data_IF_393229479037
#
_entry.id   IF_393229479037
#
_cell.length_a   1.000
_cell.length_b   1.000
_cell.length_c   1.000
_cell.angle_alpha   90.00
_cell.angle_beta   90.00
_cell.angle_gamma   90.00
#
_symmetry.space_group_name_H-M   'P 1'
#
loop_
_entity.id
_entity.type
_entity.pdbx_description
1 polymer ?
#
# COMPACT_ATOMS: atom_id res chain seq x y z
N UNK A 1 -51.68 -11.33 44.18
CA UNK A 1 -50.25 -10.78 43.95
C UNK A 1 -48.88 -11.70 42.99
N UNK A 2 -49.70 -11.47 41.89
CA UNK A 2 -48.78 -11.98 40.88
C UNK A 2 -47.05 -11.22 40.77
N UNK A 3 -46.22 -12.68 40.73
CA UNK A 3 -45.00 -11.91 40.69
C UNK A 3 -44.78 -12.03 39.07
N UNK A 4 -44.57 -10.86 38.55
CA UNK A 4 -43.99 -10.51 37.51
C UNK A 4 -42.36 -10.80 37.49
N UNK A 5 -42.10 -12.12 36.96
CA UNK A 5 -40.51 -12.16 36.90
C UNK A 5 -40.11 -11.42 35.46
N UNK A 6 -39.80 -10.27 35.77
CA UNK A 6 -39.18 -9.63 34.27
C UNK A 6 -38.01 -11.03 33.88
N UNK A 7 -38.05 -11.67 33.14
CA UNK A 7 -36.91 -11.78 32.59
C UNK A 7 -36.58 -10.86 32.11
N UNK A 8 -34.79 -10.02 31.76
CA UNK A 8 -34.67 -9.30 31.25
C UNK A 8 -33.47 -10.30 30.54
N UNK A 9 -34.13 -10.96 29.56
CA UNK A 9 -33.20 -11.46 28.43
C UNK A 9 -31.66 -10.66 28.15
N UNK A 10 -31.06 -10.46 28.98
CA UNK A 10 -29.92 -10.12 28.38
C UNK A 10 -29.72 -10.76 26.84
N UNK A 11 -30.38 -10.51 26.21
CA UNK A 11 -29.93 -10.82 24.55
C UNK A 11 -28.31 -10.20 24.65
N UNK A 12 -26.66 -10.83 25.62
CA UNK A 12 -26.21 -10.82 24.83
C UNK A 12 -26.11 -10.86 23.10
N UNK A 13 -26.38 -9.69 22.62
CA UNK A 13 -26.08 -9.21 20.90
C UNK A 13 -24.70 -9.63 21.08
N UNK A 14 -24.33 -10.95 21.07
CA UNK A 14 -23.24 -11.14 20.32
C UNK A 14 -23.31 -10.90 18.71
N UNK A 15 -23.22 -9.51 19.09
CA UNK A 15 -22.45 -9.02 17.62
C UNK A 15 -21.21 -9.81 17.78
N UNK A 16 -20.76 -10.50 16.87
CA UNK A 16 -19.80 -11.24 16.50
C UNK A 16 -18.99 -9.72 15.92
N UNK A 17 -18.15 -8.90 17.05
CA UNK A 17 -17.37 -8.37 16.40
C UNK A 17 -16.15 -8.95 15.97
N UNK A 18 -16.28 -9.35 14.67
CA UNK A 18 -15.31 -9.91 13.52
C UNK A 18 -14.22 -9.24 14.40
N UNK A 19 -13.36 -9.92 15.15
CA UNK A 19 -11.75 -9.17 15.92
C UNK A 19 -10.82 -9.00 14.73
N UNK A 20 -11.08 -7.72 14.80
CA UNK A 20 -9.63 -7.26 13.59
C UNK A 20 -8.57 -8.30 14.58
N UNK A 21 -8.24 -9.07 13.12
CA UNK A 21 -7.13 -10.14 13.40
C UNK A 21 -5.96 -9.91 12.57
N UNK A 22 -5.13 -9.68 14.17
CA UNK A 22 -3.62 -8.89 14.14
C UNK A 22 -2.84 -10.47 14.20
N UNK A 23 -2.09 -11.25 12.93
CA UNK A 23 -1.27 -12.11 12.94
C UNK A 23 -0.14 -11.87 12.73
N UNK A 24 1.37 -12.74 13.14
CA UNK A 24 2.60 -12.68 13.09
C UNK A 24 2.39 -13.82 12.12
N UNK A 25 3.94 -13.45 10.90
CA UNK A 25 3.97 -14.71 10.01
C UNK A 25 5.03 -15.59 11.39
N UNK A 26 5.28 -17.16 10.88
CA UNK A 26 5.52 -17.54 11.44
C UNK A 26 7.29 -17.83 10.80
N UNK A 27 8.59 -17.87 11.78
CA UNK A 27 9.50 -17.63 11.64
C UNK A 27 10.76 -19.12 11.80
N UNK A 28 11.29 -19.71 11.44
CA UNK A 28 11.83 -20.89 11.72
C UNK A 28 13.71 -19.42 11.97
N UNK A 29 13.96 -20.89 12.89
CA UNK A 29 15.84 -20.86 12.82
C UNK A 29 16.26 -19.76 13.38
N UNK A 30 15.73 -18.60 14.31
CA UNK A 30 15.51 -17.21 14.79
C UNK A 30 16.11 -16.42 13.60
N UNK A 31 15.36 -16.24 12.67
CA UNK A 31 15.92 -15.75 11.17
C UNK A 31 15.05 -14.11 10.98
N UNK A 32 15.81 -13.08 10.80
CA UNK A 32 14.49 -12.08 11.25
C UNK A 32 13.89 -11.78 9.55
N UNK A 33 12.46 -12.05 9.97
CA UNK A 33 11.27 -12.42 8.55
C UNK A 33 11.20 -10.62 8.37
N UNK A 34 11.53 -9.85 6.96
CA UNK A 34 11.35 -8.57 6.85
C UNK A 34 10.34 -8.87 5.81
N UNK A 35 9.08 -9.02 6.05
CA UNK A 35 7.73 -9.04 4.62
C UNK A 35 7.72 -7.62 4.15
N UNK A 36 7.96 -7.80 2.78
CA UNK A 36 7.53 -5.95 2.05
C UNK A 36 6.25 -5.86 1.47
N UNK A 37 6.02 -7.17 1.50
CA UNK A 37 4.29 -6.95 0.55
C UNK A 37 3.59 -8.21 0.87
N UNK A 38 2.17 -7.81 0.73
CA UNK A 38 0.79 -8.94 0.70
C UNK A 38 0.38 -8.68 -0.72
N UNK A 39 -0.06 -9.86 -1.16
CA UNK A 39 -0.90 -9.88 -2.37
C UNK A 39 -2.39 -9.01 -1.73
N UNK A 40 -2.77 -8.67 -3.25
CA UNK A 40 -4.15 -7.91 -3.57
C UNK A 40 -5.30 -8.48 -2.33
N UNK A 41 -5.39 -9.66 -2.41
CA UNK A 41 -6.44 -10.71 -2.11
C UNK A 41 -6.02 -10.94 -0.48
N UNK A 42 -4.86 -10.38 -0.15
CA UNK A 42 -4.58 -10.76 1.40
C UNK A 42 -3.73 -12.47 1.58
N UNK A 43 -4.16 -13.10 0.89
CA UNK A 43 -3.66 -14.47 1.55
C UNK A 43 -1.89 -14.81 1.38
N UNK A 44 -1.27 -14.13 0.17
CA UNK A 44 0.20 -14.42 0.37
C UNK A 44 0.89 -13.29 0.83
N UNK A 45 1.95 -13.40 1.64
CA UNK A 45 2.62 -12.35 2.41
C UNK A 45 4.00 -12.83 1.76
N UNK A 46 5.10 -11.81 1.36
CA UNK A 46 6.18 -12.35 1.17
C UNK A 46 7.74 -11.15 1.35
N UNK A 47 8.80 -11.58 1.37
CA UNK A 47 9.55 -10.83 1.41
C UNK A 47 11.38 -11.68 1.62
N UNK A 48 11.80 -11.53 2.27
CA UNK A 48 13.46 -12.04 2.28
C UNK A 48 13.32 -11.82 4.18
N UNK A 49 14.62 -12.78 4.48
CA UNK A 49 14.97 -12.90 5.64
C UNK A 49 16.50 -12.51 5.88
N UNK A 50 16.79 -12.55 7.02
CA UNK A 50 18.63 -12.31 7.62
C UNK A 50 19.45 -13.43 7.33
N UNK A 51 18.82 -14.30 6.98
CA UNK A 51 19.85 -15.90 6.16
C UNK A 51 19.98 -15.24 4.79
N UNK A 52 19.59 -14.67 4.06
CA UNK A 52 19.44 -14.37 2.60
C UNK A 52 18.80 -15.51 2.01
N UNK A 53 17.47 -16.20 2.47
CA UNK A 53 16.23 -16.45 2.02
C UNK A 53 14.96 -15.61 1.59
N UNK A 54 14.55 -15.57 0.63
CA UNK A 54 13.32 -15.08 0.06
C UNK A 54 12.24 -16.00 1.06
N UNK A 55 10.85 -15.79 1.45
CA UNK A 55 9.68 -16.64 1.47
C UNK A 55 8.48 -15.95 1.00
N UNK A 56 7.16 -16.83 0.89
CA UNK A 56 6.25 -16.69 0.49
C UNK A 56 5.02 -17.18 1.92
N UNK A 57 4.53 -16.84 2.73
CA UNK A 57 3.08 -17.29 3.14
C UNK A 57 2.18 -17.06 3.14
N UNK A 58 1.41 -17.99 2.43
CA UNK A 58 -0.41 -18.49 2.67
C UNK A 58 -0.85 -18.07 4.38
N UNK A 59 -1.08 -17.24 4.42
CA UNK A 59 -2.02 -16.66 5.64
C UNK A 59 -3.24 -17.53 5.66
N UNK A 60 -3.97 -18.15 4.86
CA UNK A 60 -4.61 -19.06 4.79
C UNK A 60 -4.86 -20.42 5.12
N UNK A 61 -3.72 -21.11 4.82
CA UNK A 61 -3.64 -22.48 5.10
C UNK A 61 -2.45 -22.61 5.88
N UNK A 62 -1.73 -21.06 6.62
CA UNK A 62 -0.81 -21.51 7.32
C UNK A 62 1.01 -22.17 7.11
N UNK A 63 1.49 -21.99 5.78
CA UNK A 63 2.13 -22.39 5.02
C UNK A 63 3.27 -21.54 4.58
N UNK A 64 4.25 -22.12 4.86
CA UNK A 64 5.39 -20.55 4.63
C UNK A 64 6.44 -22.23 3.67
N UNK A 65 6.59 -20.90 2.30
CA UNK A 65 7.68 -21.51 1.57
C UNK A 65 9.25 -21.03 1.37
N UNK A 66 10.61 -21.54 1.37
CA UNK A 66 11.89 -20.57 1.27
C UNK A 66 12.22 -20.98 0.35
N UNK A 67 12.98 -19.88 -0.21
CA UNK A 67 13.48 -20.25 -1.79
C UNK A 67 15.25 -19.18 -1.58
N UNK A 68 15.89 -19.98 -1.70
CA UNK A 68 17.48 -19.80 -1.56
C UNK A 68 18.28 -20.07 -2.48
N UNK A 69 19.56 -19.96 -2.56
CA UNK A 69 20.60 -20.55 -3.44
C UNK A 69 21.12 -21.76 -2.78
N UNK A 70 21.39 -22.90 -3.60
CA UNK A 70 21.92 -23.97 -3.39
C UNK A 70 23.52 -23.17 -2.64
N UNK A 71 24.10 -22.41 -2.91
CA UNK A 71 25.19 -22.23 -2.32
C UNK A 71 25.12 -20.89 -1.53
N UNK A 72 23.89 -20.72 -0.57
CA UNK A 72 23.91 -19.89 0.94
C UNK A 72 24.66 -21.08 1.78
N UNK A 73 24.81 -20.67 2.58
CA UNK A 73 25.70 -20.62 3.91
C UNK A 73 26.75 -21.89 3.65
N UNK A 74 27.57 -21.95 2.53
CA UNK A 74 28.51 -22.06 1.91
C UNK A 74 29.59 -21.42 1.94
N UNK A 75 31.19 -21.58 2.03
CA UNK A 75 32.24 -21.02 1.90
C UNK A 75 32.26 -20.65 0.36
N UNK A 76 31.13 -20.77 -0.63
CA UNK A 76 30.96 -20.42 -1.43
C UNK A 76 30.00 -19.21 -1.67
N UNK A 77 29.45 -18.94 -0.84
CA UNK A 77 28.07 -17.83 -1.19
C UNK A 77 28.87 -16.56 -1.13
N UNK A 78 28.40 -15.50 -2.08
CA UNK A 78 28.22 -14.45 -2.43
C UNK A 78 27.36 -13.38 -2.41
N UNK A 79 26.94 -12.24 -2.18
CA UNK A 79 26.03 -11.16 -2.26
C UNK A 79 24.75 -11.19 -2.84
N UNK A 80 25.25 -12.38 -3.97
CA UNK A 80 24.42 -13.20 -5.25
C UNK A 80 23.52 -13.87 -5.01
N UNK A 81 24.03 -14.74 -4.10
CA UNK A 81 23.13 -15.90 -3.38
C UNK A 81 22.04 -15.81 -2.97
N UNK A 82 22.00 -14.30 -2.60
CA UNK A 82 20.76 -14.10 -1.43
C UNK A 82 19.37 -13.94 -2.40
N UNK A 83 18.40 -14.22 -1.80
CA UNK A 83 17.41 -14.39 -2.53
C UNK A 83 16.39 -12.99 -1.67
N UNK A 84 15.14 -12.08 -2.34
CA UNK A 84 14.41 -11.20 -2.41
C UNK A 84 12.89 -11.42 -3.02
N UNK A 85 12.07 -11.31 -2.44
CA UNK A 85 10.66 -10.78 -3.01
C UNK A 85 9.99 -9.30 -2.77
N UNK A 86 9.61 -8.64 -3.83
CA UNK A 86 8.87 -7.47 -3.77
C UNK A 86 7.86 -7.23 -3.86
N UNK A 87 7.40 -8.08 -4.30
CA UNK A 87 5.41 -8.46 -5.15
C UNK A 87 5.46 -9.72 -4.94
N UNK A 88 4.05 -9.93 -4.52
CA UNK A 88 3.28 -11.55 -4.78
C UNK A 88 2.63 -11.52 -5.24
N UNK A 89 1.93 -12.15 -5.98
CA UNK A 89 -0.12 -12.68 -6.92
C UNK A 89 -0.25 -13.24 -6.32
N UNK A 90 -1.86 -13.01 -6.46
CA UNK A 90 -2.62 -13.41 -6.35
C UNK A 90 -3.02 -15.21 -5.85
N UNK A 91 -2.23 -15.58 -6.69
CA UNK A 91 -2.44 -17.06 -6.66
C UNK A 91 -0.60 -17.58 -6.24
N UNK A 92 0.49 -16.56 -5.34
CA UNK A 92 1.44 -16.92 -4.99
C UNK A 92 2.63 -17.35 -5.57
N UNK A 93 2.60 -16.36 -6.97
CA UNK A 93 3.86 -16.20 -7.67
C UNK A 93 4.63 -14.92 -6.76
N UNK A 94 5.83 -15.06 -6.34
CA UNK A 94 6.58 -13.41 -5.95
C UNK A 94 7.06 -13.45 -7.29
N UNK A 95 7.90 -11.96 -7.19
CA UNK A 95 8.44 -11.17 -8.32
C UNK A 95 9.61 -10.82 -7.30
N UNK A 96 11.01 -11.26 -7.78
CA UNK A 96 11.70 -11.06 -7.01
C UNK A 96 13.38 -11.12 -7.26
N UNK A 97 14.36 -11.51 -7.25
CA UNK A 97 15.59 -11.27 -7.31
C UNK A 97 16.41 -12.28 -6.63
N UNK A 98 17.05 -13.17 -7.46
CA UNK A 98 18.71 -13.95 -6.88
C UNK A 98 19.68 -13.95 -7.75
N UNK A 99 20.77 -14.13 -7.70
CA UNK A 99 21.85 -14.30 -8.48
C UNK A 99 22.19 -12.95 -9.13
N UNK A 100 21.59 -11.95 -8.91
CA UNK A 100 21.40 -10.96 -9.41
C UNK A 100 20.63 -10.32 -10.10
N UNK A 101 19.31 -11.53 -10.67
CA UNK A 101 18.86 -11.03 -11.22
C UNK A 101 17.00 -11.47 -11.10
N UNK A 102 16.48 -10.77 -11.94
CA UNK A 102 15.16 -10.65 -11.68
C UNK A 102 13.97 -12.05 -12.13
N UNK A 103 13.83 -12.73 -10.60
CA UNK A 103 13.79 -14.09 -10.66
C UNK A 103 11.65 -13.94 -10.32
N UNK A 104 11.14 -15.50 -10.75
CA UNK A 104 9.30 -15.60 -10.22
C UNK A 104 9.80 -16.75 -9.44
N UNK A 105 9.02 -17.04 -7.90
CA UNK A 105 9.24 -18.08 -7.05
C UNK A 105 7.74 -18.07 -7.15
N UNK A 106 7.33 -19.71 -7.10
CA UNK A 106 6.50 -20.20 -7.41
C UNK A 106 5.95 -20.63 -5.88
N UNK A 107 5.19 -20.17 -5.49
CA UNK A 107 4.77 -21.00 -3.88
C UNK A 107 4.34 -22.34 -4.05
N UNK A 108 3.50 -22.90 -4.89
CA UNK A 108 2.97 -24.43 -5.41
C UNK A 108 3.36 -25.20 -5.60
N UNK A 109 4.93 -24.70 -6.52
CA UNK A 109 5.64 -25.90 -7.08
C UNK A 109 6.82 -25.68 -6.21
N UNK A 110 7.39 -24.47 -5.68
CA UNK A 110 9.04 -24.45 -5.36
C UNK A 110 9.66 -24.26 -6.25
N UNK A 111 9.40 -23.82 -7.51
CA UNK A 111 10.28 -23.18 -8.40
C UNK A 111 10.84 -21.72 -8.65
N UNK A 112 11.94 -21.92 -9.28
CA UNK A 112 12.51 -20.39 -9.00
C UNK A 112 13.06 -20.33 -10.44
N UNK A 113 12.93 -19.31 -11.69
CA UNK A 113 12.29 -19.23 -12.36
C UNK A 113 13.02 -17.79 -13.02
N UNK A 114 13.86 -17.42 -13.83
CA UNK A 114 14.30 -16.35 -14.39
C UNK A 114 13.30 -15.53 -15.15
N UNK A 115 13.05 -14.09 -15.21
CA UNK A 115 12.03 -13.05 -15.39
C UNK A 115 12.42 -13.07 -16.97
N UNK A 116 13.43 -12.70 -16.73
CA UNK A 116 14.40 -11.90 -18.32
C UNK A 116 14.93 -13.38 -19.01
N UNK A 117 15.27 -13.00 -20.22
CA UNK A 117 16.02 -13.55 -21.29
C UNK A 117 17.56 -13.94 -20.59
N UNK A 118 18.41 -15.21 -20.63
CA UNK A 118 19.23 -15.37 -20.20
C UNK A 118 20.74 -14.57 -21.08
N UNK A 119 20.11 -14.43 -22.28
CA UNK A 119 20.93 -13.26 -23.10
C UNK A 119 21.11 -11.70 -21.89
N UNK A 120 20.19 -11.53 -21.18
CA UNK A 120 20.66 -10.05 -20.87
C UNK A 120 21.32 -10.65 -19.44
N UNK A 121 22.86 -10.48 -19.94
CA UNK A 121 23.83 -10.74 -18.95
C UNK A 121 24.05 -9.91 -17.81
N UNK A 122 23.42 -8.50 -17.81
CA UNK A 122 23.38 -7.79 -16.88
C UNK A 122 22.66 -8.05 -15.76
N UNK A 123 23.15 -7.60 -14.55
CA UNK A 123 22.34 -7.28 -13.36
C UNK A 123 20.69 -7.05 -13.34
N UNK A 124 19.75 -7.49 -12.59
CA UNK A 124 18.14 -6.95 -12.96
C UNK A 124 17.78 -6.83 -11.53
N UNK A 125 16.92 -6.44 -11.53
CA UNK A 125 15.52 -6.12 -10.33
C UNK A 125 14.50 -5.86 -10.79
N UNK A 126 13.23 -7.38 -10.36
CA UNK A 126 11.82 -6.35 -10.31
C UNK A 126 11.81 -5.56 -8.89
N UNK A 127 10.70 -4.50 -9.42
CA UNK A 127 10.54 -3.65 -7.94
C UNK A 127 9.06 -4.12 -8.08
N UNK A 128 7.86 -4.47 -9.04
CA UNK A 128 6.82 -4.57 -9.04
C UNK A 128 6.07 -5.73 -9.76
N UNK A 129 4.95 -6.25 -9.33
CA UNK A 129 4.07 -6.94 -10.65
C UNK A 129 2.28 -6.59 -9.91
N UNK A 130 1.84 -6.96 -10.97
CA UNK A 130 0.33 -6.62 -11.18
C UNK A 130 -0.24 -7.81 -10.35
N UNK A 131 -1.52 -7.86 -9.28
CA UNK A 131 -1.78 -9.00 -8.92
C UNK A 131 -2.18 -10.69 -9.73
N UNK A 132 -2.51 -10.42 -10.95
CA UNK A 132 -2.61 -11.58 -11.54
C UNK A 132 -0.45 -11.93 -12.40
N UNK A 133 0.35 -11.30 -12.00
CA UNK A 133 1.39 -11.10 -12.96
C UNK A 133 1.52 -10.89 -14.13
N UNK A 134 0.81 -10.08 -14.85
CA UNK A 134 0.55 -10.02 -16.38
C UNK A 134 1.52 -8.81 -16.69
N UNK A 135 1.89 -8.10 -15.72
CA UNK A 135 2.60 -6.89 -15.73
C UNK A 135 3.63 -6.63 -14.70
N UNK A 136 4.83 -6.42 -15.04
CA UNK A 136 5.80 -6.18 -14.08
C UNK A 136 7.20 -5.45 -14.38
N UNK A 137 7.45 -4.62 -13.61
CA UNK A 137 8.62 -3.52 -14.20
C UNK A 137 9.82 -3.10 -13.21
N UNK A 138 10.90 -3.02 -13.52
CA UNK A 138 12.36 -2.84 -13.01
C UNK A 138 13.28 -2.20 -13.70
N UNK A 139 14.51 -2.66 -13.19
CA UNK A 139 15.59 -1.96 -13.77
C UNK A 139 16.66 -3.35 -14.23
N UNK A 140 16.95 -2.72 -15.23
CA UNK A 140 18.64 -3.60 -15.77
C UNK A 140 19.75 -3.07 -15.03
N UNK A 141 20.87 -3.38 -14.89
CA UNK A 141 21.99 -2.62 -14.83
C UNK A 141 23.01 -2.86 -15.54
N UNK A 142 24.32 -2.42 -16.38
CA UNK A 142 24.96 -2.77 -17.11
C UNK A 142 26.07 -2.50 -16.36
N UNK A 143 26.50 -4.19 -16.43
CA UNK A 143 27.54 -4.59 -15.38
C UNK A 143 28.85 -3.58 -15.48
N UNK A 144 29.18 -3.05 -16.47
CA UNK A 144 30.38 -2.06 -17.02
C UNK A 144 30.32 -0.57 -15.80
N UNK A 145 28.92 -0.06 -16.99
CA UNK A 145 29.13 1.24 -17.18
C UNK A 145 27.94 1.72 -15.91
N UNK A 146 27.17 0.60 -14.87
CA UNK A 146 26.45 0.80 -14.07
C UNK A 146 25.07 1.61 -13.95
N UNK A 147 24.87 1.92 -15.90
CA UNK A 147 23.62 2.35 -16.35
C UNK A 147 22.84 1.71 -16.04
N UNK A 148 21.49 2.25 -15.04
CA UNK A 148 20.15 2.04 -14.64
C UNK A 148 19.05 2.33 -16.30
N UNK A 149 18.79 0.76 -16.33
CA UNK A 149 17.93 0.92 -17.37
C UNK A 149 16.84 0.44 -16.91
N UNK A 150 15.44 1.11 -16.98
CA UNK A 150 14.29 0.41 -16.65
C UNK A 150 13.26 -0.04 -17.64
N UNK A 151 12.81 -0.82 -17.18
CA UNK A 151 12.04 -1.69 -18.42
C UNK A 151 10.59 -2.22 -17.65
N UNK A 152 9.67 -2.66 -18.56
CA UNK A 152 8.61 -3.06 -18.00
C UNK A 152 8.40 -4.54 -18.77
N UNK A 153 7.79 -5.09 -18.51
CA UNK A 153 7.58 -6.68 -18.92
C UNK A 153 6.18 -7.01 -19.05
N UNK A 154 5.28 -7.16 -20.25
CA UNK A 154 3.66 -7.01 -20.30
C UNK A 154 3.77 -8.38 -20.82
N UNK A 155 3.01 -9.37 -20.64
CA UNK A 155 2.26 -10.74 -20.96
C UNK A 155 3.61 -11.77 -21.46
N UNK A 156 4.88 -11.08 -20.58
CA UNK A 156 6.12 -11.99 -20.45
C UNK A 156 6.78 -11.48 -21.56
N UNK A 157 6.83 -10.01 -22.53
CA UNK A 157 7.42 -9.49 -23.33
C UNK A 157 8.39 -8.24 -22.39
N UNK A 158 9.03 -8.03 -22.61
CA UNK A 158 10.43 -6.78 -22.11
C UNK A 158 10.27 -5.82 -23.17
N UNK A 159 10.10 -4.92 -22.43
CA UNK A 159 10.33 -3.81 -22.92
C UNK A 159 10.50 -2.49 -22.47
N UNK A 160 11.94 -1.83 -22.69
CA UNK A 160 12.62 -0.69 -22.12
C UNK A 160 11.68 0.29 -22.10
N UNK A 161 11.46 1.09 -21.09
CA UNK A 161 11.07 2.04 -20.38
C UNK A 161 11.74 3.45 -21.29
N UNK A 162 11.31 4.41 -22.14
CA UNK A 162 11.80 5.59 -22.83
C UNK A 162 12.56 6.68 -21.36
N UNK A 163 13.62 7.09 -21.50
CA UNK A 163 14.40 7.85 -20.50
C UNK A 163 13.77 9.24 -20.85
N UNK A 164 14.25 10.08 -19.97
CA UNK A 164 14.26 11.52 -20.04
C UNK A 164 15.93 11.53 -20.40
N UNK A 165 15.98 12.38 -21.77
CA UNK A 165 17.22 12.59 -22.30
C UNK A 165 17.17 14.46 -22.39
N UNK A 166 16.82 15.31 -22.07
CA UNK A 166 16.68 16.34 -22.22
C UNK A 166 17.22 16.95 -20.56
N UNK A 167 18.43 17.53 -20.60
CA UNK A 167 19.20 18.47 -19.48
C UNK A 167 18.01 18.81 -18.52
N UNK A 168 18.07 17.95 -17.43
CA UNK A 168 17.33 18.25 -16.37
C UNK A 168 18.31 18.97 -15.49
N UNK A 169 18.22 20.24 -15.60
CA UNK A 169 18.56 21.30 -14.28
C UNK A 169 19.77 21.24 -13.55
N UNK A 170 20.68 21.14 -14.36
CA UNK A 170 22.22 20.19 -13.72
C UNK A 170 22.62 19.14 -13.25
N UNK A 171 21.29 17.81 -13.63
CA UNK A 171 21.32 16.52 -13.40
C UNK A 171 22.33 16.30 -14.31
N UNK A 172 23.31 14.99 -14.18
CA UNK A 172 23.89 14.22 -15.15
C UNK A 172 23.32 12.74 -15.00
N UNK A 173 22.38 12.64 -16.11
CA UNK A 173 21.10 11.63 -15.64
C UNK A 173 21.92 10.81 -16.56
N UNK A 174 21.81 9.55 -16.06
CA UNK A 174 22.62 8.04 -16.79
C UNK A 174 21.82 6.60 -16.31
N UNK A 175 20.33 7.25 -16.20
CA UNK A 175 19.04 6.24 -16.72
C UNK A 175 17.82 6.56 -15.10
N UNK A 176 17.13 4.96 -14.99
CA UNK A 176 16.09 5.05 -14.19
C UNK A 176 15.77 3.92 -13.63
N UNK A 177 14.98 4.03 -13.09
CA UNK A 177 14.11 3.00 -12.16
C UNK A 177 12.86 3.22 -12.24
N UNK A 178 12.17 1.82 -12.92
CA UNK A 178 10.66 1.75 -12.06
C UNK A 178 10.33 1.02 -11.37
N UNK A 179 9.26 1.70 -10.31
CA UNK A 179 9.34 1.12 -8.97
C UNK A 179 8.10 0.33 -8.63
N UNK A 180 7.14 1.00 -9.71
CA UNK A 180 5.62 0.24 -9.57
C UNK A 180 5.03 0.80 -10.58
N UNK A 181 3.33 0.59 -10.70
CA UNK A 181 2.58 0.78 -11.60
C UNK A 181 1.07 0.54 -11.16
N UNK A 182 0.10 0.66 -12.00
CA UNK A 182 -1.36 0.78 -11.28
C UNK A 182 -1.35 -0.79 -12.26
N UNK A 183 -2.59 -1.35 -12.20
CA UNK A 183 -3.30 -3.08 -12.10
C UNK A 183 -2.88 -3.27 -13.65
N UNK A 184 -3.35 -2.61 -14.46
CA UNK A 184 -3.34 -2.92 -15.79
C UNK A 184 -1.95 -2.33 -16.31
N UNK A 185 -1.01 -1.73 -16.10
CA UNK A 185 0.35 -1.50 -16.61
C UNK A 185 -0.02 0.21 -17.20
N UNK A 186 -1.02 0.76 -17.52
CA UNK A 186 -0.86 1.68 -18.02
C UNK A 186 0.08 2.60 -17.41
N UNK A 187 -0.23 2.64 -16.47
CA UNK A 187 0.59 3.83 -15.47
C UNK A 187 1.75 3.37 -14.70
N UNK A 188 3.26 3.98 -14.66
CA UNK A 188 4.01 3.21 -14.01
C UNK A 188 4.74 4.50 -13.45
N UNK A 189 5.59 4.39 -11.98
CA UNK A 189 6.14 5.23 -11.66
C UNK A 189 7.26 5.06 -10.95
N UNK A 190 8.51 5.92 -10.78
CA UNK A 190 9.34 5.67 -10.60
C UNK A 190 10.61 6.76 -10.92
N UNK A 191 12.01 6.63 -10.47
CA UNK A 191 12.47 7.54 -10.86
C UNK A 191 13.65 7.69 -11.95
N UNK A 192 14.51 9.13 -11.62
CA UNK A 192 15.26 9.23 -12.53
C UNK A 192 16.63 8.77 -12.07
N UNK A 193 17.56 8.16 -12.55
CA UNK A 193 18.52 8.63 -12.05
C UNK A 193 19.96 9.12 -12.29
N UNK A 194 20.81 9.62 -11.33
CA UNK A 194 22.12 10.01 -11.67
C UNK A 194 22.84 9.01 -11.64
N UNK A 195 24.58 9.82 -11.15
CA UNK A 195 25.71 8.35 -10.68
C UNK A 195 25.50 7.65 -9.65
N UNK A 196 24.32 8.68 -8.53
CA UNK A 196 24.33 8.54 -7.06
C UNK A 196 23.05 8.73 -6.41
N UNK A 197 22.09 8.68 -7.18
CA UNK A 197 20.50 9.27 -6.23
C UNK A 197 19.80 8.79 -7.70
N UNK A 198 18.49 8.49 -7.07
CA UNK A 198 17.20 8.51 -7.52
C UNK A 198 16.32 9.27 -6.97
N UNK A 199 16.66 10.20 -8.31
CA UNK A 199 15.66 11.81 -7.96
C UNK A 199 15.63 11.89 -9.56
N UNK A 200 14.90 12.95 -9.82
CA UNK A 200 13.15 13.18 -9.42
C UNK A 200 12.27 11.79 -9.86
N UNK A 201 11.08 12.32 -9.36
CA UNK A 201 9.71 11.29 -9.34
C UNK A 201 9.25 11.44 -10.80
N UNK A 202 9.15 10.15 -11.53
CA UNK A 202 8.81 9.90 -12.76
C UNK A 202 7.58 9.29 -13.24
N UNK A 203 7.11 9.29 -14.54
CA UNK A 203 6.08 8.54 -14.79
C UNK A 203 6.26 8.03 -16.19
N UNK A 204 5.80 6.78 -16.24
CA UNK A 204 5.46 6.33 -17.86
C UNK A 204 4.13 6.15 -18.08
N UNK A 205 3.50 6.53 -19.01
CA UNK A 205 1.85 6.43 -19.51
C UNK A 205 2.05 5.87 -20.84
N UNK A 206 1.18 4.68 -20.65
CA UNK A 206 1.32 3.63 -21.85
C UNK A 206 0.66 4.58 -23.50
N UNK A 207 1.22 4.71 -24.50
CA UNK A 207 0.26 5.72 -25.56
C UNK A 207 -0.98 4.81 -25.79
N UNK A 208 -2.16 5.61 -26.47
CA UNK A 208 -2.74 4.55 -27.45
C UNK A 208 -2.45 4.02 -28.05
N UNK A 209 -1.40 2.95 -28.83
CA UNK A 209 -1.12 2.31 -29.55
C UNK A 209 -1.31 0.96 -28.14
N UNK A 210 -1.50 1.15 -27.38
CA UNK A 210 -1.14 0.28 -26.16
C UNK A 210 -0.24 -0.61 -26.19
N UNK A 211 0.98 -0.01 -26.69
CA UNK A 211 2.31 -0.45 -26.08
C UNK A 211 3.61 0.31 -26.21
N UNK A 212 3.63 1.46 -26.35
CA UNK A 212 4.61 2.01 -26.16
C UNK A 212 4.48 3.59 -24.75
N UNK A 213 5.43 3.74 -24.54
CA UNK A 213 5.00 4.73 -23.22
C UNK A 213 5.57 5.62 -23.50
N UNK A 214 5.05 6.94 -22.98
CA UNK A 214 6.17 8.16 -23.13
C UNK A 214 6.52 8.58 -21.52
N UNK A 215 7.64 8.96 -21.31
CA UNK A 215 7.97 9.76 -19.89
C UNK A 215 7.23 10.99 -19.62
N UNK A 216 7.23 11.14 -18.66
CA UNK A 216 6.83 12.23 -17.84
C UNK A 216 7.50 12.47 -16.84
N UNK A 217 7.62 13.93 -16.37
CA UNK A 217 8.02 14.18 -14.66
C UNK A 217 6.90 15.10 -14.16
N UNK A 218 6.63 14.08 -12.99
CA UNK A 218 6.03 14.52 -12.38
C UNK A 218 5.97 15.69 -11.16
N UNK A 219 7.24 15.60 -10.86
CA UNK A 219 7.42 16.66 -9.75
C UNK A 219 7.81 18.38 -10.37
N UNK A 220 7.96 18.68 -11.45
CA UNK A 220 8.24 19.63 -12.35
C UNK A 220 6.26 20.34 -12.18
N UNK A 221 4.93 19.91 -11.89
CA UNK A 221 4.29 20.17 -11.47
C UNK A 221 3.84 21.37 -10.30
N UNK A 222 4.79 20.14 -9.72
CA UNK A 222 4.18 20.87 -8.00
C UNK A 222 5.30 22.16 -7.58
N UNK A 223 6.27 22.03 -7.96
CA UNK A 223 7.29 22.55 -7.14
C UNK A 223 6.99 24.62 -7.14
N UNK A 224 6.38 24.79 -7.90
CA UNK A 224 6.00 26.34 -7.78
C UNK A 224 5.03 26.96 -7.50
N UNK A 225 4.37 26.30 -6.49
CA UNK A 225 3.13 26.64 -6.33
C UNK A 225 2.90 26.75 -4.52
N UNK A 226 3.56 25.70 -3.92
CA UNK A 226 3.44 25.32 -2.48
C UNK A 226 4.63 24.55 -1.85
N UNK A 227 5.84 25.17 -2.03
CA UNK A 227 7.13 25.02 -0.97
C UNK A 227 7.79 25.62 -1.16
N UNK A 228 8.77 26.10 -0.22
CA UNK A 228 9.53 26.88 -0.10
C UNK A 228 10.84 26.23 -0.10
N UNK A 229 11.28 26.16 -1.36
CA UNK A 229 12.63 25.55 -1.72
C UNK A 229 13.94 26.16 -1.74
N UNK A 230 14.36 26.64 -0.78
CA UNK A 230 14.62 27.83 -0.53
C UNK A 230 16.42 26.68 -0.75
N UNK A 231 17.45 26.63 -1.47
CA UNK A 231 18.83 26.12 -1.39
C UNK A 231 18.91 24.48 -2.53
N UNK A 232 17.67 24.25 -2.64
CA UNK A 232 17.23 23.19 -3.96
C UNK A 232 17.29 22.87 -4.72
N UNK A 233 17.26 22.14 -5.91
CA UNK A 233 16.52 22.06 -6.84
C UNK A 233 15.12 21.89 -7.03
N UNK A 234 14.03 22.45 -7.28
CA UNK A 234 13.21 21.95 -7.41
C UNK A 234 12.71 20.49 -7.60
N UNK A 235 12.91 19.96 -8.03
CA UNK A 235 12.99 17.93 -8.35
C UNK A 235 13.02 17.44 -7.00
N UNK A 236 14.19 18.20 -6.09
CA UNK A 236 14.57 16.65 -5.17
C UNK A 236 13.39 16.99 -4.07
N UNK A 237 12.45 17.96 -3.92
CA UNK A 237 11.94 17.92 -3.43
C UNK A 237 10.20 16.93 -2.92
N UNK A 238 10.31 15.91 -4.03
CA UNK A 238 9.55 14.54 -4.18
C UNK A 238 10.17 13.38 -4.53
N UNK A 239 9.76 12.31 -3.69
CA UNK A 239 9.96 10.95 -4.17
C UNK A 239 8.80 10.24 -3.74
N UNK A 240 8.85 8.95 -4.80
CA UNK A 240 7.75 8.39 -4.87
C UNK A 240 7.84 7.16 -3.71
N UNK A 241 6.46 6.99 -3.30
CA UNK A 241 6.33 5.88 -2.39
C UNK A 241 5.88 4.46 -2.65
N UNK A 242 4.36 5.19 -3.08
CA UNK A 242 3.16 3.79 -3.84
C UNK A 242 2.63 4.29 -4.65
N UNK A 243 1.51 3.62 -5.52
CA UNK A 243 0.94 3.78 -6.96
C UNK A 243 -0.38 3.28 -6.19
N UNK A 244 -1.69 3.57 -6.46
CA UNK A 244 -2.73 2.83 -5.95
C UNK A 244 -2.81 1.41 -7.64
N UNK A 245 -3.57 0.33 -7.35
CA UNK A 245 -3.81 -0.11 -8.04
C UNK A 245 -4.55 -0.11 -9.26
N UNK A 246 -5.60 1.30 -8.89
CA UNK A 246 -6.63 1.59 -10.16
C UNK A 246 -5.74 2.72 -10.21
N UNK A 247 -4.33 3.16 -10.18
CA UNK A 247 -4.05 4.19 -10.62
C UNK A 247 -4.22 5.62 -10.37
N UNK A 248 -5.20 5.58 -9.51
CA UNK A 248 -6.00 7.02 -9.38
C UNK A 248 -4.79 7.60 -8.45
N UNK A 249 -4.25 7.00 -7.58
CA UNK A 249 -3.48 7.90 -6.48
C UNK A 249 -2.03 7.35 -6.30
N UNK A 250 -1.44 8.26 -6.14
CA UNK A 250 0.14 8.72 -5.97
C UNK A 250 0.54 8.50 -4.50
N UNK A 251 0.94 8.03 -3.49
CA UNK A 251 1.64 8.34 -2.59
C UNK A 251 3.22 8.91 -2.44
N UNK A 252 3.09 9.95 -1.92
CA UNK A 252 4.87 10.56 -2.10
C UNK A 252 5.04 11.07 -0.32
N UNK A 253 6.86 11.24 -0.40
CA UNK A 253 7.07 11.89 0.35
C UNK A 253 7.71 13.25 0.11
N UNK A 254 8.22 14.03 0.61
CA UNK A 254 8.49 15.73 0.59
C UNK A 254 9.12 16.02 1.52
N UNK A 255 9.83 16.95 1.24
CA UNK A 255 10.54 18.03 2.05
C UNK A 255 10.29 19.03 1.96
N UNK A 256 9.51 19.80 2.94
CA UNK A 256 9.44 21.04 3.33
C UNK A 256 10.07 22.10 3.09
N UNK A 257 11.69 22.15 3.35
CA UNK A 257 12.78 22.83 3.18
C UNK A 257 13.72 22.04 3.31
N UNK A 258 14.97 22.75 1.88
CA UNK A 258 16.06 21.83 2.07
C UNK A 258 17.53 22.97 2.22
N UNK A 259 18.64 22.56 2.73
CA UNK A 259 19.57 23.47 2.87
C UNK A 259 20.29 23.01 1.85
N UNK A 260 19.92 21.90 1.46
CA UNK A 260 21.55 21.35 0.47
C UNK A 260 20.51 20.02 -0.25
N UNK A 261 20.85 19.77 -1.48
CA UNK A 261 20.51 18.06 -1.79
C UNK A 261 20.80 17.03 -0.65
N UNK A 262 22.02 17.13 0.25
CA UNK A 262 22.08 16.47 1.26
C UNK A 262 21.50 16.41 2.78
N UNK A 263 20.82 17.29 3.24
CA UNK A 263 20.63 18.34 3.99
C UNK A 263 18.77 18.77 4.10
N UNK A 264 18.13 18.38 4.84
CA UNK A 264 17.09 18.88 5.04
C UNK A 264 16.79 19.45 6.56
N UNK A 265 16.17 20.60 6.20
CA UNK A 265 15.85 22.01 7.36
C UNK A 265 14.74 21.10 8.33
N UNK A 266 13.74 20.74 7.53
CA UNK A 266 12.53 19.86 8.27
C UNK A 266 12.61 18.62 7.80
N UNK A 267 12.23 18.06 8.36
CA UNK A 267 12.14 16.42 8.27
C UNK A 267 11.06 16.07 7.03
N UNK A 268 11.33 14.87 6.56
CA UNK A 268 9.82 14.45 5.80
C UNK A 268 8.85 13.99 6.26
N UNK A 269 8.46 14.04 4.95
CA UNK A 269 6.69 14.37 5.56
C UNK A 269 5.83 13.72 4.14
N UNK A 270 4.45 13.55 4.42
CA UNK A 270 3.70 12.43 3.30
C UNK A 270 2.57 13.38 2.66
N UNK A 271 2.41 12.90 1.11
CA UNK A 271 1.16 13.70 0.35
C UNK A 271 0.47 12.16 -0.73
N UNK A 272 -0.84 12.68 -1.02
CA UNK A 272 -1.00 11.60 -1.67
C UNK A 272 -1.19 12.29 -2.99
N UNK A 273 -0.97 12.33 -4.50
CA UNK A 273 -1.50 12.75 -5.53
C UNK A 273 -2.57 12.07 -5.64
N UNK A 274 -3.68 12.86 -6.19
CA UNK A 274 -4.71 12.52 -7.40
C UNK A 274 -4.19 12.81 -8.69
N UNK A 275 -3.98 11.42 -9.51
CA UNK A 275 -3.60 11.66 -10.52
C UNK A 275 -5.14 12.00 -12.00
N UNK A 276 -6.14 11.65 -11.84
CA UNK A 276 -7.09 12.03 -12.18
C UNK A 276 -7.51 13.68 -11.46
N UNK A 277 -7.82 13.97 -11.22
CA UNK A 277 -7.92 15.21 -10.64
C UNK A 277 -6.57 16.34 -10.77
N UNK A 278 -5.55 15.73 -10.94
CA UNK A 278 -4.39 16.56 -11.43
C UNK A 278 -4.17 17.69 -9.42
N UNK A 279 -4.11 17.00 -9.07
CA UNK A 279 -4.26 17.54 -7.52
C UNK A 279 -3.35 17.02 -6.33
N UNK A 280 -2.57 17.64 -5.96
CA UNK A 280 -1.62 17.07 -5.02
C UNK A 280 -2.46 17.53 -2.92
N UNK A 281 -2.84 16.47 -2.15
CA UNK A 281 -3.10 16.86 -1.00
C UNK A 281 -1.57 16.52 0.22
N UNK A 282 -1.23 17.89 0.97
CA UNK A 282 -0.63 17.52 2.06
C UNK A 282 -1.26 16.93 2.86
N UNK A 283 -0.42 16.27 3.31
CA UNK A 283 -0.88 15.29 4.88
C UNK A 283 -0.56 16.17 5.54
N UNK A 284 -1.28 16.31 6.73
CA UNK A 284 -0.84 16.59 8.14
C UNK A 284 0.32 15.68 9.03
N UNK A 285 1.24 15.94 9.02
CA UNK A 285 2.11 15.04 9.72
C UNK A 285 2.16 15.46 11.20
N UNK A 286 1.85 15.21 12.55
CA UNK A 286 2.10 15.66 13.74
C UNK A 286 3.41 15.43 14.12
N UNK A 287 3.71 16.85 14.88
CA UNK A 287 4.78 16.97 15.49
C UNK A 287 6.38 16.66 14.52
N UNK A 288 6.28 16.72 13.48
CA UNK A 288 6.99 16.98 12.41
C UNK A 288 8.08 18.04 12.35
N UNK A 289 9.48 17.09 12.46
CA UNK A 289 10.48 17.92 12.53
C UNK A 289 11.75 17.82 11.87
N UNK A 290 12.40 18.32 12.04
CA UNK A 290 14.42 17.73 11.44
C UNK A 290 14.64 16.07 12.09
N UNK A 291 14.04 15.57 13.08
CA UNK A 291 14.27 14.34 13.90
C UNK A 291 12.89 13.68 14.00
N UNK A 292 11.69 14.16 13.76
CA UNK A 292 10.47 13.41 13.50
C UNK A 292 10.04 13.52 12.00
N UNK A 293 10.24 12.34 10.96
CA UNK A 293 10.18 11.63 9.86
C UNK A 293 8.77 11.06 9.63
N UNK A 294 7.97 11.36 8.07
CA UNK A 294 6.95 10.70 8.06
C UNK A 294 7.29 10.09 6.65
N UNK A 295 7.29 8.91 6.56
CA UNK A 295 7.28 7.87 5.06
C UNK A 295 5.84 7.16 4.70
N UNK A 296 5.52 7.63 3.71
CA UNK A 296 4.46 6.42 3.16
C UNK A 296 5.34 5.17 2.38
N UNK A 297 4.77 4.26 2.75
CA UNK A 297 5.14 2.92 1.92
C UNK A 297 3.97 2.40 1.03
N UNK A 298 2.98 2.86 1.23
CA UNK A 298 1.61 2.16 0.52
C UNK A 298 0.54 2.76 0.30
N UNK A 299 -0.07 2.37 -0.77
CA UNK A 299 -1.50 3.44 -0.78
C UNK A 299 -2.85 2.27 -1.56
N UNK A 300 -4.10 2.87 -0.75
CA UNK A 300 -5.48 1.62 -1.80
C UNK A 300 -5.76 2.59 -2.60
N UNK A 301 -6.94 2.08 -3.25
CA UNK A 301 -7.79 2.19 -4.34
C UNK A 301 -8.55 3.69 -4.20
N UNK A 302 -8.85 3.59 -2.64
CA UNK A 302 -9.19 4.54 -1.73
C UNK A 302 -8.62 5.90 -1.16
N UNK A 303 -7.31 5.79 -1.68
CA UNK A 303 -6.80 6.59 -1.34
C UNK A 303 -6.06 6.85 0.64
N UNK A 304 -6.32 5.46 0.94
CA UNK A 304 -5.55 5.24 2.41
C UNK A 304 -4.13 5.16 2.43
N UNK A 305 -3.48 5.78 3.36
CA UNK A 305 -2.01 6.24 3.32
C UNK A 305 -1.61 4.85 3.99
N UNK A 306 -0.27 4.35 4.27
CA UNK A 306 0.11 3.80 5.33
C UNK A 306 1.47 3.97 5.12
N UNK A 307 2.28 3.50 6.01
CA UNK A 307 3.81 4.38 6.16
C UNK A 307 4.15 4.07 7.85
N UNK A 308 5.02 4.92 7.86
CA UNK A 308 5.50 4.97 9.92
C UNK A 308 6.53 6.41 10.05
N UNK A 309 6.19 7.04 10.82
CA UNK A 309 7.17 7.77 11.71
C UNK A 309 8.75 7.35 12.16
N UNK A 310 9.40 8.25 11.95
CA UNK A 310 10.59 7.80 12.57
C UNK A 310 10.89 8.79 13.39
N UNK A 311 11.76 8.45 14.26
CA UNK A 311 12.52 9.44 15.30
C UNK A 311 14.13 9.16 14.64
N UNK A 312 14.68 10.53 13.94
CA UNK A 312 16.15 10.63 13.12
C UNK A 312 17.16 10.10 14.45
N UNK A 313 17.01 10.51 15.78
CA UNK A 313 18.06 10.54 16.69
C UNK A 313 18.17 9.00 17.46
N UNK A 314 16.89 8.19 17.49
CA UNK A 314 16.99 6.79 17.78
C UNK A 314 16.47 5.77 16.30
N UNK A 315 16.21 6.13 15.27
CA UNK A 315 16.06 4.97 14.58
C UNK A 315 14.70 4.63 15.09
N UNK A 316 13.99 5.29 16.25
CA UNK A 316 12.85 4.05 16.19
C UNK A 316 11.71 4.40 15.11
N UNK A 317 10.92 3.21 14.87
CA UNK A 317 9.55 3.81 14.07
C UNK A 317 8.42 3.20 14.80
N UNK A 318 7.56 4.11 14.13
CA UNK A 318 6.12 3.77 14.72
C UNK A 318 5.11 3.40 13.49
N UNK A 319 4.56 2.56 13.24
CA UNK A 319 3.47 2.28 11.99
C UNK A 319 2.40 3.58 11.99
N UNK A 320 2.45 3.73 10.91
CA UNK A 320 1.14 4.73 10.70
C UNK A 320 0.14 4.85 9.70
N UNK A 321 -0.73 5.26 9.91
CA UNK A 321 -2.11 5.30 8.45
C UNK A 321 -2.60 6.84 8.54
N UNK A 322 -3.31 7.04 7.26
CA UNK A 322 -4.01 8.26 7.03
C UNK A 322 -5.69 7.04 6.42
N UNK A 323 -6.64 7.38 6.95
CA UNK A 323 -7.85 6.41 6.22
C UNK A 323 -8.07 7.52 4.92
N UNK A 324 -8.51 6.75 4.06
CA UNK A 324 -9.24 7.82 3.08
C UNK A 324 -10.64 8.92 3.32
N UNK A 325 -9.91 9.96 2.71
CA UNK A 325 -10.79 10.92 3.48
C UNK A 325 -10.39 12.49 4.18
N UNK A 326 -9.60 11.21 4.89
CA UNK A 326 -8.45 11.68 6.23
C UNK A 326 -7.82 12.98 5.60
N UNK A 327 -7.00 13.44 6.30
CA UNK A 327 -5.65 14.43 6.19
C UNK A 327 -4.64 14.38 7.19
N UNK A 328 -4.62 13.72 7.27
CA UNK A 328 -3.91 13.24 8.86
C UNK A 328 -3.47 11.92 9.20
N UNK A 329 -2.08 12.14 8.83
CA UNK A 329 -1.44 10.41 9.59
C UNK A 329 -1.45 10.50 11.00
N UNK A 330 -1.47 9.05 11.39
CA UNK A 330 -1.77 8.50 12.91
C UNK A 330 -1.18 7.52 13.26
N UNK A 331 -1.04 6.93 14.46
CA UNK A 331 -0.13 5.93 14.49
C UNK A 331 -1.43 4.82 14.91
N UNK A 332 -1.05 3.73 14.18
CA UNK A 332 -1.61 2.42 14.65
C UNK A 332 -2.16 2.02 15.71
N UNK A 333 -1.66 2.36 16.66
CA UNK A 333 -1.86 2.21 17.96
C UNK A 333 -3.02 3.48 18.85
N UNK A 334 -2.79 4.15 18.12
CA UNK A 334 -4.10 5.30 18.18
C UNK A 334 -5.37 4.73 17.88
N UNK A 335 -5.43 4.49 16.08
CA UNK A 335 -6.18 3.93 15.53
C UNK A 335 -6.94 2.27 15.86
N UNK A 336 -5.89 1.42 16.69
CA UNK A 336 -6.34 0.41 17.26
C UNK A 336 -5.97 0.17 18.06
N UNK A 337 -6.20 0.79 19.50
CA UNK A 337 -6.28 0.21 20.66
C UNK A 337 -6.05 -0.61 21.41
N UNK A 338 -7.27 -1.70 20.83
CA UNK A 338 -7.72 -3.17 20.83
C UNK A 338 -6.21 -4.32 20.42
N UNK A 339 -5.62 -3.79 19.61
CA UNK A 339 -4.40 -4.51 19.20
C UNK A 339 -2.94 -4.06 19.50
N UNK A 340 -3.17 -4.98 21.20
CA UNK A 340 -1.98 -4.08 22.05
C UNK A 340 -0.50 -4.46 21.36
N UNK A 341 -0.27 -5.67 20.43
CA UNK A 341 1.26 -5.47 19.66
C UNK A 341 1.49 -3.85 18.97
N UNK A 342 0.67 -3.28 18.69
CA UNK A 342 1.06 -1.84 18.35
C UNK A 342 1.64 -1.33 19.34
N UNK A 343 1.20 -1.34 20.35
CA UNK A 343 1.71 -0.37 21.51
C UNK A 343 3.05 -1.25 22.35
N UNK A 344 3.35 -2.67 22.35
CA UNK A 344 4.40 -3.05 22.24
C UNK A 344 5.75 -3.19 21.61
N UNK A 345 5.18 -2.90 20.34
CA UNK A 345 6.15 -2.86 19.28
C UNK A 345 6.95 -1.49 19.58
N UNK A 346 6.12 -0.20 19.67
CA UNK A 346 6.68 1.00 19.98
C UNK A 346 7.82 0.86 21.21
N UNK A 347 7.85 0.18 21.87
CA UNK A 347 9.26 0.13 22.95
C UNK A 347 10.32 -0.33 22.48
N UNK A 348 10.55 -0.99 21.22
CA UNK A 348 11.65 -1.59 20.73
C UNK A 348 11.95 -0.96 19.74
N UNK A 349 11.02 0.06 19.10
CA UNK A 349 11.69 0.63 17.71
C UNK A 349 11.95 0.43 16.64
N UNK A 350 10.97 -0.40 16.22
CA UNK A 350 11.18 -1.04 14.42
C UNK A 350 9.68 -1.37 14.24
N UNK A 351 8.83 -0.73 13.82
CA UNK A 351 7.56 -0.73 13.49
C UNK A 351 6.55 0.01 12.64
N UNK A 352 6.67 -0.80 11.27
CA UNK A 352 6.23 0.09 10.41
C UNK A 352 5.24 -0.92 9.48
N UNK A 353 4.30 -0.49 8.62
CA UNK A 353 3.76 -0.80 7.79
C UNK A 353 4.66 -0.44 6.30
N UNK A 354 4.65 -1.90 5.63
CA UNK A 354 5.09 -1.80 4.23
C UNK A 354 3.84 -1.79 3.31
N UNK A 355 3.30 -2.43 3.42
CA UNK A 355 1.98 -2.48 2.05
C UNK A 355 0.44 -2.35 2.97
N UNK A 356 0.10 -1.96 1.84
CA UNK A 356 -1.75 -2.02 1.99
C UNK A 356 -2.47 -2.72 1.00
N UNK A 357 -3.46 -3.74 0.96
CA UNK A 357 -3.93 -4.21 -0.19
C UNK A 357 -4.82 -3.00 -1.25
N UNK A 358 -5.05 -3.44 -2.60
CA UNK A 358 -5.93 -2.62 -3.13
C UNK A 358 -7.40 -1.68 -2.63
N UNK A 359 -8.05 -2.73 -1.70
CA UNK A 359 -9.16 -2.39 -1.02
C UNK A 359 -9.12 -2.16 0.26
N UNK A 360 -8.08 -1.75 0.67
CA UNK A 360 -7.72 -1.47 2.09
C UNK A 360 -7.96 -2.05 2.98
N UNK A 361 -7.98 -3.69 2.90
CA UNK A 361 -8.51 -4.42 4.06
C UNK A 361 -7.34 -5.03 4.39
N UNK A 362 -6.35 -5.02 3.89
CA UNK A 362 -5.29 -6.13 4.80
C UNK A 362 -4.30 -4.97 4.73
N UNK A 363 -3.08 -4.92 5.99
CA UNK A 363 -2.21 -4.19 6.12
C UNK A 363 -0.80 -5.32 6.28
N UNK A 364 0.38 -5.21 5.88
CA UNK A 364 1.28 -5.86 6.03
C UNK A 364 2.26 -4.86 6.37
N UNK A 365 3.38 -5.84 7.05
CA UNK A 365 4.29 -4.83 7.75
C UNK A 365 5.27 -5.53 8.57
N UNK A 366 6.42 -4.90 9.43
CA UNK A 366 7.52 -6.12 10.13
C UNK A 366 7.86 -4.80 11.17
N UNK A 367 7.84 -5.22 12.60
CA UNK A 367 8.62 -4.78 13.76
C UNK A 367 9.22 -5.79 14.61
N UNK A 368 9.65 -5.33 15.75
CA UNK A 368 10.53 -5.95 16.89
C UNK A 368 9.74 -6.43 17.47
N UNK A 369 9.85 -7.49 17.61
CA UNK A 369 9.31 -8.57 19.01
C UNK A 369 9.73 -9.13 19.62
N UNK A 370 10.23 -8.68 21.03
CA UNK A 370 10.20 -9.72 22.39
C UNK A 370 9.96 -11.15 22.19
N UNK A 371 10.62 -11.72 21.62
CA UNK A 371 9.83 -13.26 21.82
C UNK A 371 9.80 -14.26 23.25
N UNK A 372 10.84 -14.19 23.76
CA UNK A 372 11.65 -14.07 25.14
C UNK A 372 12.56 -13.25 25.66
N UNK A 373 12.51 -12.95 26.71
CA UNK A 373 13.42 -12.00 27.74
C UNK A 373 14.83 -12.32 27.34
N UNK A 374 15.20 -13.60 26.50
CA UNK A 374 16.50 -13.17 26.03
C UNK A 374 16.63 -13.58 24.57
N UNK A 375 15.38 -12.86 23.59
CA UNK A 375 15.99 -12.88 22.60
C UNK A 375 14.97 -12.13 22.11
N UNK A 376 15.46 -10.71 21.05
CA UNK A 376 14.98 -9.86 19.97
C UNK A 376 15.24 -10.00 18.53
N UNK A 377 13.54 -10.45 17.98
CA UNK A 377 13.47 -10.68 16.53
C UNK A 377 12.67 -9.33 15.98
N UNK A 378 13.29 -9.72 14.68
CA UNK A 378 12.10 -9.38 13.54
C UNK A 378 11.02 -9.97 13.21
N UNK A 379 9.67 -9.54 13.32
CA UNK A 379 8.41 -10.26 13.10
C UNK A 379 7.78 -9.35 11.68
N UNK A 380 7.77 -10.24 10.81
CA UNK A 380 6.58 -10.17 9.26
C UNK A 380 5.47 -10.16 10.44
N UNK A 381 4.50 -9.07 10.00
CA UNK A 381 2.86 -9.28 10.55
C UNK A 381 2.23 -8.93 9.86
N UNK A 382 0.95 -9.31 9.67
CA UNK A 382 -0.50 -8.53 8.62
C UNK A 382 -1.55 -8.56 9.90
N UNK A 383 -2.32 -7.85 8.99
CA UNK A 383 -3.45 -6.90 9.93
C UNK A 383 -4.83 -7.36 8.59
N UNK A 384 -5.71 -7.87 9.05
CA UNK A 384 -7.17 -7.65 8.59
C UNK A 384 -8.04 -7.07 9.43
N UNK A 385 -8.06 -5.04 8.37
CA UNK A 385 -8.75 -4.61 9.22
C UNK A 385 -10.40 -4.91 9.11
N UNK A 386 -10.38 -6.21 8.54
CA UNK A 386 -11.87 -6.35 8.56
C UNK A 386 -12.97 -5.58 8.75
N UNK A 387 -13.83 -4.75 8.03
CA UNK A 387 -14.76 -3.88 7.94
C UNK A 387 -15.25 -4.71 9.08
N UNK A 388 -15.33 -4.26 10.18
CA UNK A 388 -16.17 -4.39 11.70
C UNK A 388 -17.61 -3.38 10.62
N UNK A 389 -18.73 -4.45 10.39
CA UNK A 389 -19.36 -3.50 10.02
C UNK A 389 -19.97 -3.25 11.41
N UNK A 390 -19.44 -2.26 12.12
CA UNK A 390 -19.55 -1.30 13.04
C UNK A 390 -19.96 -0.26 11.80
N UNK A 391 -21.14 -0.39 11.63
CA UNK A 391 -22.26 0.10 11.42
C UNK A 391 -22.44 1.33 12.20
N UNK A 392 -21.49 2.22 11.96
CA UNK A 392 -21.51 3.27 11.93
C UNK A 392 -21.81 4.29 10.35
N UNK A 393 -22.20 3.26 9.14
CA UNK A 393 -23.43 3.37 7.98
C UNK A 393 -24.60 2.94 8.85
N UNK A 394 -24.99 4.17 9.11
CA UNK A 394 -26.83 3.57 9.36
C UNK A 394 -26.73 2.95 10.31
N UNK A 395 -26.48 3.15 11.52
CA UNK A 395 -27.70 3.15 12.22
C UNK A 395 -29.10 3.92 11.49
N UNK A 396 -29.67 3.13 10.73
CA UNK A 396 -30.92 2.97 11.07
C UNK A 396 -31.51 2.67 12.28
N UNK A 397 -31.50 3.69 13.53
CA UNK A 397 -32.10 3.52 14.61
C UNK A 397 -33.54 2.61 13.64
N UNK A 398 -33.66 1.68 13.92
CA UNK A 398 -34.86 0.79 13.82
C UNK A 398 -35.79 1.73 14.39
N UNK A 399 -36.17 3.30 13.73
CA UNK A 399 -37.30 3.72 13.34
C UNK A 399 -38.56 3.12 13.90
N UNK A 400 -39.25 2.66 14.37
CA UNK A 400 -40.38 2.25 14.62
C UNK A 400 -41.01 2.26 13.49
N UNK A 401 -41.17 1.08 12.48
CA UNK A 401 -41.92 1.09 11.41
C UNK A 401 -42.69 2.40 10.90
N UNK A 402 -42.25 3.14 10.04
CA UNK A 402 -42.91 4.41 9.89
C UNK A 402 -44.00 4.56 9.78
N UNK A 403 -45.10 4.96 10.02
CA UNK A 403 -46.47 4.73 10.07
C UNK A 403 -46.94 5.54 8.54
N UNK A 404 -48.01 5.22 7.93
CA UNK A 404 -48.21 6.27 6.84
C UNK A 404 -49.20 7.20 7.33
N UNK A 405 -48.54 8.53 7.83
CA UNK A 405 -49.41 9.68 7.83
C UNK A 405 -50.52 10.13 7.04
N UNK A 406 -50.20 10.36 5.49
CA UNK A 406 -50.92 10.48 4.65
C UNK A 406 -50.65 9.65 2.97
N UNK A 407 -51.68 9.67 2.54
CA UNK A 407 -51.42 9.18 0.96
C UNK A 407 -52.07 9.99 0.01
N UNK A 408 -51.48 10.00 -1.30
CA UNK A 408 -51.33 10.98 -2.82
C UNK A 408 -51.48 10.37 -3.83
N UNK A 409 -52.41 10.76 -4.67
CA UNK A 409 -51.86 10.30 -5.74
C UNK A 409 -51.23 11.40 -6.44
N UNK A 410 -50.69 10.48 -7.83
CA UNK A 410 -49.67 10.80 -8.67
C UNK A 410 -49.92 12.66 -8.73
N UNK A 411 -50.64 13.16 -9.24
CA UNK A 411 -51.09 14.41 -9.06
C UNK A 411 -50.82 15.19 -8.00
N UNK A 412 -51.09 14.59 -6.79
CA UNK A 412 -50.84 15.82 -5.09
C UNK A 412 -51.80 15.63 -4.10
N UNK A 413 -53.25 14.93 -5.06
CA UNK A 413 -54.18 14.78 -4.37
C UNK A 413 -54.60 13.99 -3.01
N UNK A 414 -54.72 14.59 -2.11
CA UNK A 414 -54.85 13.60 -0.88
C UNK A 414 -55.79 12.66 -0.70
N UNK A 415 -55.23 11.31 -0.76
CA UNK A 415 -56.41 9.80 -0.88
C UNK A 415 -56.80 9.86 0.59
N UNK A 416 -58.16 9.51 0.85
CA UNK A 416 -58.37 9.13 1.64
C UNK A 416 -58.35 7.35 2.03
N UNK A 417 -57.67 6.52 3.33
CA UNK A 417 -57.68 5.39 3.09
C UNK A 417 -58.32 3.81 2.08
N UNK A 418 -59.55 4.40 2.43
CA UNK A 418 -60.50 3.43 1.72
C UNK A 418 -60.69 3.63 -0.06
N UNK A 419 -60.31 4.81 -0.45
CA UNK A 419 -60.88 4.48 -1.38
C UNK A 419 -59.60 4.26 -2.91
N UNK A 420 -58.68 3.93 -2.54
CA UNK A 420 -58.17 3.17 -3.75
C UNK A 420 -57.95 1.97 -3.94
N UNK A 421 -58.65 0.96 -5.23
CA UNK A 421 -58.67 0.01 -5.28
C UNK A 421 -57.39 -0.34 -6.58
N UNK A 422 -56.79 0.73 -7.34
CA UNK A 422 -55.62 0.17 -8.42
C UNK A 422 -55.21 1.58 -8.44
N UNK A 423 -53.98 1.63 -9.06
CA UNK A 423 -53.23 2.73 -9.10
C UNK A 423 -51.64 3.37 -8.28
N UNK A 424 -51.07 3.97 -8.62
CA UNK A 424 -49.80 4.62 -7.83
C UNK A 424 -50.21 5.54 -6.59
N UNK A 425 -50.18 5.19 -5.76
CA UNK A 425 -49.97 6.10 -4.19
C UNK A 425 -48.86 6.59 -4.09
N UNK A 426 -48.61 7.50 -3.68
CA UNK A 426 -47.38 8.18 -2.49
C UNK A 426 -47.80 8.35 -1.57
N UNK A 427 -47.09 7.39 -0.20
CA UNK A 427 -47.42 7.89 1.07
C UNK A 427 -46.00 8.38 1.69
N UNK A 428 -47.03 9.83 2.31
CA UNK A 428 -45.69 10.41 3.18
C UNK A 428 -46.05 9.07 4.81
N UNK A 429 -45.00 9.17 5.10
CA UNK A 429 -44.62 8.43 6.27
C UNK A 429 -44.41 9.27 7.70
N UNK A 430 -44.27 9.08 8.52
CA UNK A 430 -44.50 9.77 9.95
C UNK A 430 -42.88 10.63 10.27
N UNK A 431 -41.96 9.93 9.35
CA UNK A 431 -40.41 10.35 9.62
C UNK A 431 -40.02 11.35 8.72
N UNK A 432 -41.07 11.99 8.20
CA UNK A 432 -40.64 12.83 6.86
C UNK A 432 -40.39 12.56 5.64
N UNK A 433 -40.22 11.12 5.14
CA UNK A 433 -39.82 10.18 3.97
C UNK A 433 -41.20 10.16 3.30
N UNK A 434 -41.10 9.71 1.96
CA UNK A 434 -42.41 9.26 1.04
C UNK A 434 -41.91 8.04 0.06
N UNK A 435 -43.00 7.20 0.29
CA UNK A 435 -42.81 5.97 -0.73
C UNK A 435 -43.85 5.55 -1.47
N UNK A 436 -43.43 5.48 -2.76
CA UNK A 436 -44.11 5.04 -3.76
C UNK A 436 -45.05 3.60 -3.07
N UNK A 437 -46.30 3.41 -3.67
CA UNK A 437 -46.78 2.01 -3.12
C UNK A 437 -47.92 1.84 -4.93
N UNK A 438 -47.62 0.56 -5.53
CA UNK A 438 -48.43 0.11 -6.49
C UNK A 438 -49.38 -0.36 -6.14
N UNK A 439 -51.04 -0.33 -6.04
CA UNK A 439 -51.78 -1.36 -5.92
C UNK A 439 -52.98 -1.71 -7.30
#
# INVERSE_FOLDING_TARGET
>A
MKKILLSVALLAATCGASAQKFSYVPYADNALMMGVTISANGRYVAGGDTEGRAFIYDTQDKQIRYFQSPNLGTDEADSDDEASIRAVTNDGVGYGDIYGKSTKFDFATGSMTALLDESIEDHSLVHYATSDGNVSCGVTYDNTTYVQAPYVMVDGVMQSLPQLTDEWAGYDINGGIAYGGNEDGSVLWGAVCDNYSSYPLMFWVRNRDGKTYSANLLSKRFVDTTMDVTGAQPYDTFTGAAMSANGKWLAVNYHTKMVSREQVDEGDRVARFDLEADTLELLSCPDASAETCYYATGISNEGTVVGFVEDKSTYSRKATMCSAGIKEMKLLADLYPAVTEFATMDEKGLNEVTAVTPDGRYLQGFGYVDLNDEQDCFATWYFDLEKSETAVENVETEEAPAKVVASYTVDGKTLNAKTVRKGIVINKLSNGKARKVVK
#
